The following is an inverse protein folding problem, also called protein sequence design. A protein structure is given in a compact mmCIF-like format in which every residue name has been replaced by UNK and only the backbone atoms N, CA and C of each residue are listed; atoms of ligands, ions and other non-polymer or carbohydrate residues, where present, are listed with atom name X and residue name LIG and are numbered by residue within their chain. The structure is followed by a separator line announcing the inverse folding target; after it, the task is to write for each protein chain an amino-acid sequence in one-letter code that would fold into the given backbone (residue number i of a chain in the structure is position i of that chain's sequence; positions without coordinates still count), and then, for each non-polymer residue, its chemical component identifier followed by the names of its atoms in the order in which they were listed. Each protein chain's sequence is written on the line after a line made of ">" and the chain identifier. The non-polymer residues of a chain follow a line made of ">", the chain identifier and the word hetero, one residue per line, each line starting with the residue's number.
data_IF_040273765954
#
_entry.id   IF_040273765954
#
_cell.length_a   1.000
_cell.length_b   1.000
_cell.length_c   1.000
_cell.angle_alpha   90.00
_cell.angle_beta   90.00
_cell.angle_gamma   90.00
#
_symmetry.space_group_name_H-M   'P 1'
#
loop_
_entity.id
_entity.type
_entity.pdbx_description
1 polymer ?
#
# COMPACT_ATOMS: atom_id res chain seq x y z
N UNK A 1 14.61 2.13 -6.88
CA UNK A 1 15.00 1.22 -6.23
C UNK A 1 13.95 1.20 -4.81
N UNK A 2 13.73 -0.06 -3.72
CA UNK A 2 12.55 0.44 -2.94
C UNK A 2 13.56 1.19 -1.68
N UNK A 3 14.98 0.52 -1.34
CA UNK A 3 15.78 0.78 -0.59
C UNK A 3 15.56 2.69 -0.29
N UNK A 4 15.50 3.68 -1.30
CA UNK A 4 15.32 5.06 -1.21
C UNK A 4 14.33 5.33 -0.87
N UNK A 5 13.05 4.63 -1.13
CA UNK A 5 11.78 5.25 -0.63
C UNK A 5 11.79 4.65 0.87
N UNK A 6 12.32 3.53 1.71
CA UNK A 6 11.98 3.02 2.69
C UNK A 6 12.86 4.01 3.81
N UNK A 7 14.00 5.04 3.31
CA UNK A 7 15.20 5.52 3.86
C UNK A 7 13.80 6.90 4.39
N UNK A 8 12.73 7.16 3.60
CA UNK A 8 11.99 8.00 4.15
C UNK A 8 11.66 8.39 5.61
N UNK A 9 11.10 9.60 6.27
CA UNK A 9 10.76 9.75 7.55
C UNK A 9 9.35 9.66 7.38
N UNK A 10 8.31 9.63 6.10
CA UNK A 10 7.20 9.82 6.15
C UNK A 10 6.58 9.33 4.33
N UNK A 11 6.08 8.19 4.11
CA UNK A 11 5.11 7.83 3.17
C UNK A 11 4.22 7.85 3.15
N UNK A 12 3.47 8.45 1.96
CA UNK A 12 1.89 8.29 2.06
C UNK A 12 1.34 7.52 0.45
N UNK A 13 0.34 6.64 0.81
CA UNK A 13 -0.47 5.87 -0.65
C UNK A 13 -1.63 6.54 -0.42
N UNK A 14 -1.67 7.44 -1.58
CA UNK A 14 -3.06 8.16 -1.74
C UNK A 14 -3.97 6.91 -3.15
N UNK A 15 -4.73 6.51 -2.49
CA UNK A 15 -5.58 5.26 -3.58
C UNK A 15 -7.23 5.68 -3.49
N UNK A 16 -7.24 5.95 -4.76
CA UNK A 16 -8.64 6.40 -5.13
C UNK A 16 -9.29 5.63 -6.43
N UNK A 17 -10.51 5.62 -6.28
CA UNK A 17 -11.48 4.82 -7.15
C UNK A 17 -11.55 3.09 -6.97
N UNK A 18 -12.62 2.62 -7.34
CA UNK A 18 -13.20 1.43 -7.25
C UNK A 18 -11.82 0.38 -8.12
N UNK A 19 -11.68 0.82 -9.05
CA UNK A 19 -10.52 -0.37 -10.06
C UNK A 19 -9.74 -0.74 -9.19
N UNK A 20 -8.95 0.34 -8.10
CA UNK A 20 -8.09 -0.15 -7.01
C UNK A 20 -8.26 -1.21 -5.94
N UNK A 21 -9.47 -1.64 -5.69
CA UNK A 21 -10.34 -1.98 -4.47
C UNK A 21 -9.05 -3.37 -4.55
N UNK A 22 -9.48 -4.24 -5.33
CA UNK A 22 -8.79 -5.69 -5.76
C UNK A 22 -7.21 -5.36 -5.35
N UNK A 23 -6.70 -4.60 -6.16
CA UNK A 23 -5.09 -4.60 -5.69
C UNK A 23 -4.85 -4.16 -4.72
N UNK A 24 -5.48 -3.26 -3.69
CA UNK A 24 -5.53 -3.17 -2.36
C UNK A 24 -5.26 -4.06 -1.69
N UNK A 25 -6.64 -4.66 -1.50
CA UNK A 25 -6.87 -5.93 -0.65
C UNK A 25 -5.45 -6.71 -0.78
N UNK A 26 -5.40 -6.73 -1.83
CA UNK A 26 -4.01 -8.16 -2.11
C UNK A 26 -2.57 -7.25 -1.43
N UNK A 27 -2.40 -6.09 -1.85
CA UNK A 27 -1.37 -5.90 -1.07
C UNK A 27 -1.43 -5.77 0.38
N UNK A 28 -2.80 -5.18 1.17
CA UNK A 28 -2.81 -5.26 2.82
C UNK A 28 -2.81 -6.41 3.73
N UNK A 29 -4.18 -7.49 2.66
CA UNK A 29 -4.66 -8.34 3.73
C UNK A 29 -4.09 -10.14 2.65
N UNK A 30 -3.34 -9.91 1.72
CA UNK A 30 -2.75 -11.45 1.35
C UNK A 30 -1.41 -11.64 1.11
N UNK A 31 -1.11 -12.46 1.21
CA UNK A 31 0.19 -13.13 1.40
C UNK A 31 1.94 -12.51 0.48
N UNK A 32 2.53 -11.83 1.17
CA UNK A 32 3.53 -10.85 0.41
C UNK A 32 4.46 -11.90 -1.03
N UNK A 33 3.76 -10.78 -1.97
CA UNK A 33 3.68 -11.39 -3.16
C UNK A 33 4.65 -10.29 -3.88
N UNK A 34 5.42 -9.33 -3.65
CA UNK A 34 6.11 -8.33 -4.11
C UNK A 34 6.85 -8.33 -5.54
N UNK A 35 6.95 -9.20 -6.48
CA UNK A 35 6.75 -9.12 -7.75
C UNK A 35 5.75 -8.62 -8.61
N UNK A 36 4.25 -9.55 -7.87
CA UNK A 36 2.98 -8.39 -8.81
C UNK A 36 2.81 -7.37 -7.89
N UNK A 37 2.84 -7.52 -6.47
CA UNK A 37 2.09 -6.02 -5.86
C UNK A 37 3.25 -5.32 -5.08
N UNK A 38 4.40 -4.56 -6.15
CA UNK A 38 5.92 -3.74 -5.60
C UNK A 38 5.50 -2.95 -4.09
N UNK A 39 4.30 -2.64 -4.00
CA UNK A 39 4.07 -1.45 -2.83
C UNK A 39 4.26 -2.00 -1.94
N UNK A 40 4.00 -3.73 -1.66
CA UNK A 40 4.36 -4.26 -0.69
C UNK A 40 5.60 -4.15 -0.08
N UNK A 41 6.60 -4.12 -1.25
CA UNK A 41 8.09 -2.94 -0.94
C UNK A 41 7.97 -2.10 0.60
N UNK A 42 7.61 -1.35 -0.02
CA UNK A 42 7.35 -0.26 1.22
C UNK A 42 7.47 -0.46 2.54
N UNK A 43 8.12 -0.49 3.09
CA UNK A 43 8.29 -0.96 4.64
C UNK A 43 9.50 0.13 4.81
N UNK A 44 8.70 1.68 5.68
CA UNK A 44 9.86 2.87 6.21
C UNK A 44 10.80 1.64 7.39
N UNK A 45 12.12 2.43 7.08
CA UNK A 45 12.64 1.41 7.98
C UNK A 45 12.77 2.45 9.60
N UNK A 46 12.64 3.45 9.39
CA UNK A 46 12.64 4.64 10.39
C UNK A 46 12.04 5.50 10.44
N UNK A 47 10.64 5.08 9.58
CA UNK A 47 9.95 6.30 9.63
C UNK A 47 7.99 5.80 9.13
N UNK A 48 7.37 6.73 8.79
CA UNK A 48 5.78 5.97 8.92
C UNK A 48 5.19 5.97 8.03
N UNK A 49 4.25 5.06 7.44
CA UNK A 49 3.88 4.58 6.32
C UNK A 49 2.33 4.82 6.79
N UNK A 50 1.80 5.92 5.82
CA UNK A 50 0.56 6.41 5.91
C UNK A 50 -0.29 5.49 4.55
N UNK A 51 -1.72 5.33 4.98
CA UNK A 51 -2.61 4.87 3.62
C UNK A 51 -4.07 5.84 3.74
N UNK A 52 -3.73 6.71 2.88
CA UNK A 52 -5.17 7.40 2.74
C UNK A 52 -5.82 7.11 1.58
N UNK A 53 -7.29 6.52 1.99
CA UNK A 53 -8.06 5.67 0.50
C UNK A 53 -9.39 5.84 0.55
N UNK A 54 -10.21 6.37 -0.48
CA UNK A 54 -11.21 6.73 -0.50
C UNK A 54 -12.20 5.26 -0.22
N UNK A 55 -13.63 5.52 -0.36
CA UNK A 55 -14.39 4.33 -0.05
C UNK A 55 -14.37 3.37 -1.08
N UNK A 56 -14.16 4.10 -1.87
CA UNK A 56 -14.63 2.92 -3.49
C UNK A 56 -13.31 1.94 -3.46
N UNK A 57 -12.47 2.91 -3.24
CA UNK A 57 -10.91 1.62 -3.05
C UNK A 57 -10.58 1.01 -1.73
N UNK A 58 -11.40 1.13 -0.88
CA UNK A 58 -11.34 0.38 0.26
C UNK A 58 -12.29 -0.60 0.10
N UNK A 59 -13.52 -0.59 -0.80
CA UNK A 59 -14.75 -1.59 -0.67
C UNK A 59 -14.40 -3.11 -0.59
N UNK A 60 -13.20 -3.44 -0.56
CA UNK A 60 -12.48 -5.11 -0.70
C UNK A 60 -12.15 -5.32 0.42
N UNK A 61 -11.69 -4.11 1.60
CA UNK A 61 -10.90 -4.46 2.89
C UNK A 61 -11.93 -4.71 3.56
N UNK A 62 -11.15 -5.99 4.20
CA UNK A 62 -12.19 -6.36 5.66
C UNK A 62 -12.43 -5.43 6.99
N UNK A 63 -13.55 -5.26 7.69
CA UNK A 63 -13.60 -4.66 8.50
C UNK A 63 -12.87 -4.81 9.88
#
# INVERSE_FOLDING_TARGET
>A
TPRLINAASRILFLVVGAEKARVLNKVLNRPHQPETCPAQLVQPENGELFWLIDRDAAAELDS
#
